data_IF_111209230289
#
_entry.id   IF_111209230289
#
_cell.length_a   1.000
_cell.length_b   1.000
_cell.length_c   1.000
_cell.angle_alpha   90.00
_cell.angle_beta   90.00
_cell.angle_gamma   90.00
#
_symmetry.space_group_name_H-M   'P 1'
#
loop_
_entity.id
_entity.type
_entity.pdbx_description
1 polymer ?
#
# COMPACT_ATOMS: atom_id res chain seq x y z
N UNK A 1 2.94 6.73 -20.39
CA UNK A 1 2.60 7.91 -19.37
C UNK A 1 2.36 7.27 -18.37
N UNK A 2 2.64 7.34 -17.09
CA UNK A 2 2.59 7.01 -15.72
C UNK A 2 1.97 8.60 -15.32
N UNK A 3 0.24 8.25 -15.51
CA UNK A 3 -0.33 9.79 -14.65
C UNK A 3 -0.47 10.20 -13.31
N UNK A 4 0.10 9.45 -12.23
CA UNK A 4 0.27 9.47 -11.00
C UNK A 4 1.52 8.70 -10.31
N UNK A 5 1.72 9.82 -9.49
CA UNK A 5 3.26 8.86 -8.64
C UNK A 5 2.04 7.57 -7.90
N UNK A 6 0.66 7.61 -7.77
CA UNK A 6 -0.09 5.99 -7.29
C UNK A 6 0.04 5.45 -7.60
N UNK A 7 0.08 5.30 -9.34
CA UNK A 7 0.52 4.26 -10.44
C UNK A 7 1.58 4.07 -9.98
N UNK A 8 2.86 4.67 -9.95
CA UNK A 8 3.92 4.25 -10.12
C UNK A 8 4.29 3.65 -8.81
N UNK A 9 3.75 3.84 -7.81
CA UNK A 9 4.19 3.10 -6.31
C UNK A 9 3.25 1.83 -6.77
N UNK A 10 1.86 1.72 -7.45
CA UNK A 10 1.12 0.53 -7.45
C UNK A 10 2.31 -0.46 -8.49
N UNK A 11 2.49 0.10 -9.29
CA UNK A 11 3.86 -1.06 -10.22
C UNK A 11 4.58 -1.07 -9.97
N UNK A 12 5.19 -0.13 -9.00
CA UNK A 12 6.07 -0.26 -8.08
C UNK A 12 5.96 -2.14 -6.94
N UNK A 13 4.84 -1.42 -6.21
CA UNK A 13 4.42 -2.81 -5.18
C UNK A 13 3.89 -4.31 -6.01
N UNK A 14 3.87 -4.30 -7.29
CA UNK A 14 3.24 -5.31 -8.16
C UNK A 14 2.18 -6.10 -7.91
N UNK A 15 1.20 -5.02 -7.37
CA UNK A 15 -0.03 -5.51 -6.47
C UNK A 15 -0.27 -6.43 -5.70
N UNK A 16 0.90 -6.10 -4.61
CA UNK A 16 1.24 -6.53 -2.98
C UNK A 16 1.11 -5.37 -1.88
N UNK A 17 0.97 -5.88 -0.82
CA UNK A 17 0.46 -5.34 0.53
C UNK A 17 2.31 -5.43 0.59
N UNK A 18 2.61 -3.58 0.89
CA UNK A 18 4.03 -3.37 1.47
C UNK A 18 4.51 -3.24 2.43
N UNK A 19 3.34 -2.83 3.65
CA UNK A 19 3.30 -2.95 5.17
C UNK A 19 4.92 -3.90 5.75
N UNK A 20 5.44 -3.51 6.00
CA UNK A 20 6.75 -3.53 6.75
C UNK A 20 6.44 -3.57 8.55
N UNK A 21 5.59 -3.39 9.16
CA UNK A 21 5.52 -3.15 10.80
C UNK A 21 4.77 -4.19 10.66
N UNK A 22 6.25 -5.36 11.86
CA UNK A 22 6.12 -6.29 12.37
C UNK A 22 5.23 -6.78 13.79
N UNK A 23 4.83 -5.28 14.32
CA UNK A 23 3.25 -5.63 15.05
C UNK A 23 2.10 -5.96 15.06
N UNK A 24 1.75 -6.40 13.23
CA UNK A 24 0.97 -6.31 13.15
C UNK A 24 0.72 -7.96 12.91
N UNK A 25 -0.12 -8.97 12.51
CA UNK A 25 -0.10 -10.13 12.08
C UNK A 25 0.63 -10.93 11.18
N UNK A 26 1.69 -9.94 10.41
CA UNK A 26 2.73 -10.45 9.64
C UNK A 26 3.87 -10.26 10.43
N UNK A 27 3.84 -10.90 11.85
CA UNK A 27 5.06 -10.60 12.52
C UNK A 27 6.63 -10.60 12.30
N UNK A 28 6.69 -11.92 11.25
CA UNK A 28 8.10 -12.50 10.40
C UNK A 28 8.27 -12.41 9.11
N UNK A 29 7.36 -11.79 8.56
CA UNK A 29 7.51 -11.44 7.16
C UNK A 29 6.39 -10.30 7.08
N UNK A 30 6.96 -9.55 5.55
CA UNK A 30 6.31 -8.66 4.35
C UNK A 30 5.12 -9.02 5.09
N UNK A 31 3.61 -8.38 4.79
CA UNK A 31 2.63 -8.65 4.92
C UNK A 31 1.95 -9.62 3.55
N UNK A 32 2.55 -8.72 2.13
CA UNK A 32 2.73 -9.39 0.72
C UNK A 32 1.18 -10.05 0.64
N UNK A 33 0.10 -9.17 0.84
CA UNK A 33 -1.24 -9.70 0.55
C UNK A 33 -1.40 -9.36 -0.90
N UNK A 34 -1.85 -10.09 -1.70
CA UNK A 34 -2.65 -10.02 -3.17
C UNK A 34 -3.69 -8.92 -3.17
N UNK A 35 -3.51 -7.79 -3.80
CA UNK A 35 -4.59 -6.68 -4.15
C UNK A 35 -5.00 -6.96 -5.58
N UNK A 36 -6.20 -5.91 -6.04
CA UNK A 36 -6.63 -5.47 -7.17
C UNK A 36 -6.54 -4.08 -7.46
N UNK A 37 -6.13 -3.58 -8.42
CA UNK A 37 -5.64 -2.81 -8.74
C UNK A 37 -6.97 -1.53 -8.61
N UNK A 38 -7.99 -2.04 -9.34
CA UNK A 38 -10.17 -1.73 -9.29
C UNK A 38 -10.19 -1.76 -7.81
N UNK A 39 -9.50 -1.95 -7.20
CA UNK A 39 -10.56 -2.18 -5.88
C UNK A 39 -9.45 -1.06 -4.56
N UNK A 40 -9.25 -0.14 -5.38
CA UNK A 40 -8.33 0.81 -4.45
C UNK A 40 -9.41 1.49 -4.19
N UNK A 41 -8.88 2.11 -2.29
CA UNK A 41 -9.84 2.47 -1.60
C UNK A 41 -11.34 1.81 -1.08
N UNK A 42 -11.49 0.73 -1.98
CA UNK A 42 -12.92 -0.40 -1.35
C UNK A 42 -12.67 -0.97 0.04
N UNK A 43 -13.45 -1.02 1.10
CA UNK A 43 -13.29 -1.98 1.51
C UNK A 43 -13.08 -3.46 1.52
N UNK A 44 -12.44 -3.88 1.01
CA UNK A 44 -13.12 -5.55 0.81
C UNK A 44 -11.45 -5.86 1.20
N UNK A 45 -11.38 -7.46 1.00
CA UNK A 45 -10.00 -8.04 1.10
C UNK A 45 -8.61 -7.91 0.66
N UNK A 46 -9.30 -7.47 -0.66
CA UNK A 46 -8.69 -7.36 -2.40
C UNK A 46 -8.21 -6.06 -2.35
N UNK A 47 -8.73 -4.59 -1.61
CA UNK A 47 -8.77 -3.85 -1.24
C UNK A 47 -7.57 -2.71 -0.66
N UNK A 48 -6.96 -1.61 -1.05
CA UNK A 48 -6.32 -1.18 -1.34
C UNK A 48 -5.44 0.20 -0.58
N UNK A 49 -5.04 1.28 0.23
CA UNK A 49 -4.79 2.34 0.57
C UNK A 49 -3.41 2.47 0.17
N UNK A 50 -3.24 3.85 -0.28
CA UNK A 50 -1.96 4.92 0.08
C UNK A 50 -1.61 5.62 1.33
N UNK A 51 -0.20 5.46 1.64
CA UNK A 51 0.08 5.85 2.93
C UNK A 51 1.23 6.46 2.90
N UNK A 52 1.39 8.10 3.50
CA UNK A 52 2.72 8.81 3.05
C UNK A 52 3.53 8.37 4.43
N UNK A 53 4.91 8.05 4.32
CA UNK A 53 5.96 7.98 5.27
C UNK A 53 6.14 9.24 5.26
N UNK A 54 6.19 10.70 4.87
CA UNK A 54 7.20 11.96 5.78
C UNK A 54 5.96 13.16 5.14
N UNK A 55 4.69 12.57 5.46
CA UNK A 55 3.68 13.72 5.18
C UNK A 55 3.55 13.56 3.44
N UNK A 56 1.89 14.43 3.11
CA UNK A 56 1.78 13.98 1.63
C UNK A 56 2.19 15.64 0.61
N UNK A 57 2.89 15.82 1.70
CA UNK A 57 3.96 17.66 0.97
C UNK A 57 4.95 16.58 -0.22
N UNK A 58 5.38 15.27 -0.20
CA UNK A 58 6.46 14.90 -0.78
C UNK A 58 6.15 13.54 -1.48
N UNK A 59 5.17 14.22 -2.52
CA UNK A 59 4.46 13.34 -3.52
C UNK A 59 5.45 12.62 -4.32
N UNK A 60 6.05 11.72 -4.20
CA UNK A 60 6.95 10.83 -4.84
C UNK A 60 6.38 9.06 -4.63
N UNK A 61 6.67 8.51 -5.55
CA UNK A 61 6.42 6.61 -5.41
C UNK A 61 7.16 6.53 -4.43
N UNK A 62 8.07 6.62 -3.77
CA UNK A 62 8.94 6.24 -3.04
C UNK A 62 8.68 6.68 -1.45
N UNK A 63 8.00 7.68 -1.40
CA UNK A 63 7.46 8.27 -0.16
C UNK A 63 5.67 7.27 0.07
N UNK A 64 5.40 7.29 -0.78
CA UNK A 64 4.36 6.29 -1.41
C UNK A 64 4.30 4.75 -0.62
N UNK A 65 3.39 4.14 -0.08
CA UNK A 65 3.29 2.79 0.76
C UNK A 65 2.16 2.23 0.55
N UNK A 66 1.78 0.94 -0.66
CA UNK A 66 0.82 0.43 -0.46
C UNK A 66 0.35 -0.82 0.13
N UNK A 67 -0.67 -0.43 1.26
CA UNK A 67 -1.37 -1.23 2.47
C UNK A 67 -2.81 -1.81 1.57
N UNK A 68 -2.67 -2.85 2.40
CA UNK A 68 -4.15 -3.77 2.25
C UNK A 68 -5.01 -3.28 3.70
N UNK A 69 -6.22 -2.94 3.36
CA UNK A 69 -7.21 -3.08 4.16
C UNK A 69 -6.95 -3.18 5.92
N UNK A 70 -6.07 -4.27 6.17
CA UNK A 70 -5.79 -5.29 7.19
C UNK A 70 -4.61 -4.40 8.01
N UNK A 71 -3.97 -4.01 7.44
CA UNK A 71 -2.37 -3.13 7.44
C UNK A 71 -3.11 -1.76 7.92
N UNK A 72 -3.71 -1.41 6.88
CA UNK A 72 -4.04 0.33 7.09
C UNK A 72 -4.98 0.56 8.46
N UNK A 73 -5.95 -0.67 9.03
CA UNK A 73 -6.76 -0.32 10.06
C UNK A 73 -6.11 -0.14 11.18
N UNK A 74 -4.40 -1.03 11.46
CA UNK A 74 -4.08 -0.94 12.47
C UNK A 74 -2.57 0.07 12.35
N UNK A 75 -2.61 0.68 11.44
CA UNK A 75 -1.61 1.87 11.03
C UNK A 75 -1.93 3.26 11.62
#
# INVERSE_FOLDING_TARGET
MYSSVVEQAWQRCGGKCECKDQSHAHTYIRCNRKLVYENKDKSRIDGWKVIYLTGAAADTAENIRIYCQNCFKQD
#
